data_IF_052019524098
#
_entry.id   IF_052019524098
#
_cell.length_a   1.000
_cell.length_b   1.000
_cell.length_c   1.000
_cell.angle_alpha   90.00
_cell.angle_beta   90.00
_cell.angle_gamma   90.00
#
_symmetry.space_group_name_H-M   'P 1'
#
loop_
_entity.id
_entity.type
_entity.pdbx_description
1 polymer ?
#
# COMPACT_ATOMS: atom_id res chain seq x y z
N UNK A 1 -9.68 4.92 0.07
CA UNK A 1 -8.00 5.88 1.10
C UNK A 1 -7.46 4.87 0.69
N UNK A 2 -7.17 4.02 2.28
CA UNK A 2 -5.91 3.53 2.48
C UNK A 2 -6.07 1.60 1.95
N UNK A 3 -6.90 1.71 1.41
CA UNK A 3 -7.55 0.50 0.27
C UNK A 3 -6.85 0.81 -0.69
N UNK A 4 -7.16 1.84 -1.27
CA UNK A 4 -6.64 2.61 -2.46
C UNK A 4 -4.84 2.23 -2.87
N UNK A 5 -4.90 3.12 -1.82
CA UNK A 5 -2.89 2.90 -1.44
C UNK A 5 -2.74 1.69 -1.72
N UNK A 6 -3.25 0.93 -0.68
CA UNK A 6 -3.01 -1.04 -0.92
C UNK A 6 -3.28 -1.60 -2.48
N UNK A 7 -4.41 -1.03 -3.22
CA UNK A 7 -4.54 -1.36 -4.42
C UNK A 7 -3.37 -0.96 -5.66
N UNK A 8 -2.54 0.12 -5.47
CA UNK A 8 -2.13 1.07 -6.36
C UNK A 8 -0.25 0.27 -5.61
N UNK A 9 -0.06 -0.06 -4.66
CA UNK A 9 0.85 -1.02 -4.20
C UNK A 9 0.98 -2.32 -4.70
N UNK A 10 -0.33 -3.26 -5.04
CA UNK A 10 -0.36 -4.41 -5.19
C UNK A 10 -0.40 -4.28 -7.28
N UNK A 11 -0.68 -3.20 -7.47
CA UNK A 11 -0.39 -3.26 -9.29
C UNK A 11 0.68 -2.66 -9.53
N UNK A 12 1.28 -2.10 -9.11
CA UNK A 12 2.27 -1.66 -9.75
C UNK A 12 4.17 -1.53 -8.90
N UNK A 13 3.65 -2.51 -7.52
CA UNK A 13 4.67 -3.07 -7.02
C UNK A 13 5.39 -2.42 -5.81
N UNK A 14 6.22 -1.29 -6.17
CA UNK A 14 6.75 -0.37 -5.43
C UNK A 14 6.49 1.01 -5.85
N UNK A 15 6.39 1.80 -5.19
CA UNK A 15 5.64 3.40 -5.51
C UNK A 15 6.34 4.28 -4.63
N UNK A 16 6.96 5.37 -5.00
CA UNK A 16 7.18 6.40 -4.50
C UNK A 16 6.31 7.41 -3.54
N UNK A 17 6.15 7.74 -2.20
CA UNK A 17 5.26 8.88 -1.66
C UNK A 17 4.79 10.12 -2.69
N UNK A 18 5.20 10.11 -3.56
CA UNK A 18 5.31 10.82 -5.22
C UNK A 18 4.04 10.40 -5.76
N UNK A 19 4.37 9.36 -6.61
CA UNK A 19 3.98 8.56 -7.01
C UNK A 19 2.54 8.45 -7.01
N UNK A 20 1.69 8.15 -6.05
CA UNK A 20 0.16 8.37 -5.37
C UNK A 20 -0.75 9.29 -5.96
N UNK A 21 -0.93 9.11 -6.89
CA UNK A 21 -2.27 9.57 -7.42
C UNK A 21 -3.54 9.26 -6.41
N UNK A 22 -3.45 10.48 -5.67
CA UNK A 22 -4.81 10.82 -4.25
C UNK A 22 -5.05 12.04 -4.52
N UNK A 23 -6.22 12.34 -4.53
CA UNK A 23 -7.01 13.53 -4.63
C UNK A 23 -6.89 14.32 -3.63
N UNK A 24 -6.15 13.29 -1.90
CA UNK A 24 -6.18 14.12 -0.97
C UNK A 24 -4.12 14.87 -0.20
N UNK A 25 -4.40 15.71 0.04
CA UNK A 25 -3.60 16.76 0.83
C UNK A 25 -1.92 15.48 1.03
N UNK A 26 -1.06 16.20 0.58
CA UNK A 26 0.04 15.58 1.71
C UNK A 26 0.26 14.90 2.78
N UNK A 27 -0.04 15.64 3.44
CA UNK A 27 0.18 15.82 5.14
C UNK A 27 -1.18 14.60 5.31
N UNK A 28 -2.00 14.07 4.90
CA UNK A 28 -2.75 13.41 5.21
C UNK A 28 -2.72 11.51 4.75
N UNK A 29 -2.18 11.84 2.98
CA UNK A 29 -1.29 10.61 2.88
C UNK A 29 -0.44 10.02 3.73
N UNK A 30 0.52 10.95 4.14
CA UNK A 30 1.64 10.65 5.31
C UNK A 30 1.06 9.79 6.07
N UNK A 31 0.35 10.20 6.88
CA UNK A 31 -0.51 9.66 8.50
C UNK A 31 -0.86 8.24 7.83
N UNK A 32 -1.35 8.35 6.53
CA UNK A 32 -1.69 6.52 6.18
C UNK A 32 -0.34 5.79 5.68
N UNK A 33 0.29 6.56 5.40
CA UNK A 33 1.75 5.51 5.35
C UNK A 33 2.08 4.95 6.60
N UNK A 34 2.14 5.90 7.56
CA UNK A 34 2.65 5.23 8.48
C UNK A 34 1.65 4.66 9.53
N UNK A 35 0.50 4.30 9.33
CA UNK A 35 -0.61 3.57 10.00
C UNK A 35 -0.25 2.22 9.14
N UNK A 36 -0.28 2.13 7.67
CA UNK A 36 0.02 0.66 7.20
C UNK A 36 1.18 0.12 7.71
N UNK A 37 2.42 1.06 7.56
CA UNK A 37 3.48 0.81 7.70
C UNK A 37 3.58 0.12 9.47
N UNK A 38 2.90 1.20 10.17
CA UNK A 38 2.78 0.39 12.11
C UNK A 38 1.97 -0.80 12.13
N UNK A 39 0.69 -1.20 11.06
CA UNK A 39 0.37 -2.31 10.93
C UNK A 39 0.86 -3.74 10.31
N UNK A 40 2.22 -3.19 9.54
CA UNK A 40 3.04 -4.37 8.54
C UNK A 40 2.22 -4.88 7.80
N UNK A 41 1.23 -3.64 7.32
CA UNK A 41 1.13 -3.88 5.31
C UNK A 41 1.47 -3.69 4.70
N UNK A 42 2.54 -2.60 4.70
CA UNK A 42 3.68 -1.94 3.94
C UNK A 42 5.12 -2.21 4.63
N UNK A 43 6.02 -2.02 3.38
CA UNK A 43 7.32 -1.86 3.95
C UNK A 43 7.54 -0.47 3.16
N UNK A 44 8.64 0.56 3.84
CA UNK A 44 9.05 1.42 3.17
C UNK A 44 10.83 1.37 3.18
N UNK A 45 11.12 1.57 1.98
CA UNK A 45 12.90 1.59 1.57
C UNK A 45 13.15 2.58 0.91
N UNK A 46 14.35 3.09 1.33
CA UNK A 46 15.05 4.26 1.23
C UNK A 46 15.92 4.58 -0.26
N UNK A 47 15.24 4.74 -1.45
CA UNK A 47 16.67 5.02 -2.42
C UNK A 47 17.02 6.48 -2.68
N UNK A 48 18.22 6.72 -2.56
CA UNK A 48 18.51 7.91 -2.94
C UNK A 48 17.93 9.08 -1.72
N UNK A 49 17.56 9.84 -2.27
CA UNK A 49 16.66 10.75 -1.75
C UNK A 49 15.28 10.38 -1.65
N UNK A 50 14.61 9.10 -2.03
CA UNK A 50 12.93 8.73 -2.05
C UNK A 50 12.47 7.85 -1.58
N UNK A 51 11.64 7.72 -1.17
CA UNK A 51 11.14 6.62 -0.44
C UNK A 51 10.00 5.96 -0.85
N UNK A 52 10.67 4.96 -1.23
CA UNK A 52 9.71 3.88 -1.97
C UNK A 52 8.66 2.70 -1.06
N UNK A 53 7.65 2.49 -1.53
CA UNK A 53 6.64 1.78 -0.27
C UNK A 53 6.61 0.33 -1.19
N UNK A 54 6.32 -0.41 -0.62
CA UNK A 54 5.78 -1.68 -1.08
C UNK A 54 5.06 -2.38 -0.22
N UNK A 55 3.87 -3.27 -0.40
CA UNK A 55 3.47 -4.56 0.08
C UNK A 55 3.96 -5.45 0.59
N UNK A 56 3.92 -5.98 1.96
CA UNK A 56 4.63 -6.81 2.43
C UNK A 56 3.99 -8.37 2.16
N UNK A 57 3.88 -8.50 1.05
CA UNK A 57 3.00 -9.37 0.10
C UNK A 57 3.22 -10.86 0.63
N UNK A 58 4.69 -11.08 0.52
CA UNK A 58 4.97 -12.75 1.09
C UNK A 58 4.41 -12.99 2.33
N UNK A 59 4.93 -11.93 3.48
CA UNK A 59 4.67 -12.00 5.05
C UNK A 59 3.40 -12.12 5.01
N UNK A 60 2.33 -11.37 4.64
CA UNK A 60 1.18 -11.17 4.73
C UNK A 60 0.19 -12.14 4.56
N UNK A 61 0.71 -12.96 3.10
CA UNK A 61 0.36 -14.24 2.43
C UNK A 61 1.01 -15.36 3.63
N UNK A 62 1.84 -15.39 4.39
CA UNK A 62 2.23 -16.13 5.02
C UNK A 62 1.19 -16.55 6.32
N UNK A 63 1.15 -15.21 6.31
CA UNK A 63 0.44 -15.15 8.04
C UNK A 63 -1.07 -15.20 7.88
N UNK A 64 -2.01 -14.68 6.37
CA UNK A 64 -3.16 -15.12 6.58
C UNK A 64 -3.36 -15.14 4.89
N UNK A 65 -2.76 -16.99 4.75
CA UNK A 65 -2.95 -16.92 3.29
C UNK A 65 -4.49 -16.47 3.00
N UNK A 66 -4.09 -15.77 1.09
CA UNK A 66 -5.49 -15.07 0.62
C UNK A 66 -6.19 -13.69 1.13
N UNK A 67 -5.67 -13.42 2.32
CA UNK A 67 -6.40 -12.43 3.16
C UNK A 67 -6.55 -10.96 2.05
N UNK A 68 -5.10 -11.00 1.34
CA UNK A 68 -4.55 -9.83 0.49
C UNK A 68 -5.74 -10.43 -1.05
N UNK A 69 -5.27 -11.40 -1.25
CA UNK A 69 -6.24 -11.65 -2.32
C UNK A 69 -7.99 -11.37 -2.73
N UNK A 70 -8.45 -11.76 -1.23
CA UNK A 70 -10.27 -11.47 -1.16
C UNK A 70 -10.12 -9.76 -1.13
N UNK A 71 -9.14 -9.25 -0.39
CA UNK A 71 -9.26 -7.86 -0.38
C UNK A 71 -9.21 -7.15 -1.65
N UNK A 72 -8.27 -7.63 -2.20
CA UNK A 72 -7.93 -6.76 -3.66
C UNK A 72 -9.41 -7.20 -4.50
N UNK A 73 -9.93 -8.56 -4.47
CA UNK A 73 -11.18 -8.93 -5.07
C UNK A 73 -12.11 -8.51 -5.23
N UNK A 74 -12.29 -7.78 -3.91
CA UNK A 74 -13.68 -7.05 -3.22
C UNK A 74 -13.37 -5.60 -4.34
N UNK A 75 -12.57 -4.87 -3.92
CA UNK A 75 -12.63 -3.83 -5.11
C UNK A 75 -12.21 -3.94 -6.38
N UNK A 76 -12.25 -5.06 -7.03
CA UNK A 76 -12.90 -5.29 -8.74
C UNK A 76 -14.39 -5.71 -8.40
N UNK A 77 -14.52 -6.58 -7.79
CA UNK A 77 -15.89 -6.69 -7.74
C UNK A 77 -17.31 -5.28 -7.58
N UNK A 78 -16.82 -4.57 -7.31
CA UNK A 78 -18.10 -3.27 -6.89
C UNK A 78 -17.56 -2.04 -7.83
N UNK A 79 -17.19 -2.65 -9.68
CA UNK A 79 -17.50 -1.43 -10.49
C UNK A 79 -18.87 -2.05 -11.15
#
# INVERSE_FOLDING_TARGET
MRLDIVNQLAASGELTCNAFDCEIAKSTLSHHFKILRESGVIYSRKEGTQHLNSLRREELDNLFPGLLASVLGSLSASA
#
